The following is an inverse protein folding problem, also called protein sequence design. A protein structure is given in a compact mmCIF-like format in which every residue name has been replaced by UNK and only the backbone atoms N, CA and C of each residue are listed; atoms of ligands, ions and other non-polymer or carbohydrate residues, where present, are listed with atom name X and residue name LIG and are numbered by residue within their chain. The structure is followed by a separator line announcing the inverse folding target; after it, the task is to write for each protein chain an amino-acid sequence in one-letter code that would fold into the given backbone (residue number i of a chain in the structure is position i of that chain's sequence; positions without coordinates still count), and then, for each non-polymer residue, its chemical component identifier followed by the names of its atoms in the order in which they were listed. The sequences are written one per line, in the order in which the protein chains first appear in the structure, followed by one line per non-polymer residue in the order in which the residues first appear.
data_IF_406179521379
#
_entry.id   IF_406179521379
#
_cell.length_a   1.000
_cell.length_b   1.000
_cell.length_c   1.000
_cell.angle_alpha   90.00
_cell.angle_beta   90.00
_cell.angle_gamma   90.00
#
_symmetry.space_group_name_H-M   'P 1'
#
loop_
_entity.id
_entity.type
_entity.pdbx_description
1 polymer ?
#
# COMPACT_ATOMS: atom_id res chain seq x y z
N UNK A 1 -55.32 13.81 -19.99
CA UNK A 1 -53.81 13.85 -19.47
C UNK A 1 -53.11 12.70 -19.64
N UNK A 2 -52.23 13.10 -20.42
CA UNK A 2 -51.55 11.75 -21.10
C UNK A 2 -50.52 10.89 -20.07
N UNK A 3 -51.03 9.88 -19.37
CA UNK A 3 -50.22 9.01 -18.74
C UNK A 3 -48.50 8.66 -18.96
N UNK A 4 -48.34 8.70 -20.26
CA UNK A 4 -47.11 8.61 -20.63
C UNK A 4 -46.15 9.32 -19.87
N UNK A 5 -46.32 10.87 -19.63
CA UNK A 5 -45.27 11.84 -19.28
C UNK A 5 -45.30 11.68 -17.72
N UNK A 6 -45.93 10.80 -16.92
CA UNK A 6 -45.87 10.55 -15.86
C UNK A 6 -44.94 9.53 -15.27
N UNK A 7 -45.13 8.46 -16.53
CA UNK A 7 -44.36 7.29 -16.01
C UNK A 7 -42.81 7.85 -16.42
N UNK A 8 -42.51 8.72 -17.63
CA UNK A 8 -40.95 9.15 -17.74
C UNK A 8 -40.31 10.12 -17.15
N UNK A 9 -41.19 10.59 -16.66
CA UNK A 9 -40.75 11.57 -14.95
C UNK A 9 -40.41 10.93 -13.26
N UNK A 10 -40.95 10.02 -13.75
CA UNK A 10 -40.51 8.47 -12.70
C UNK A 10 -39.29 8.15 -12.78
N UNK A 11 -39.10 7.06 -13.91
CA UNK A 11 -38.24 6.71 -14.71
C UNK A 11 -36.62 7.64 -14.53
N UNK A 12 -36.93 8.91 -14.84
CA UNK A 12 -35.47 9.88 -15.15
C UNK A 12 -34.66 9.74 -13.48
N UNK A 13 -35.49 9.99 -12.05
CA UNK A 13 -34.92 9.68 -10.51
C UNK A 13 -33.99 8.17 -10.63
N UNK A 14 -34.64 6.92 -11.33
CA UNK A 14 -34.11 5.89 -11.33
C UNK A 14 -32.75 5.85 -11.78
N UNK A 15 -32.86 6.15 -13.33
CA UNK A 15 -32.00 6.33 -13.98
C UNK A 15 -30.58 6.95 -13.37
N UNK A 16 -31.24 8.62 -12.66
CA UNK A 16 -29.97 8.85 -11.78
C UNK A 16 -29.35 8.19 -10.38
N UNK A 17 -30.27 7.55 -9.70
CA UNK A 17 -30.10 6.75 -9.01
C UNK A 17 -28.91 5.75 -9.14
N UNK A 18 -29.35 5.19 -10.58
CA UNK A 18 -28.47 3.65 -10.80
C UNK A 18 -27.16 4.50 -11.25
N UNK A 19 -27.07 5.49 -12.06
CA UNK A 19 -25.75 6.22 -12.69
C UNK A 19 -24.87 6.70 -11.29
N UNK A 20 -25.42 7.40 -10.23
CA UNK A 20 -25.11 7.73 -9.29
C UNK A 20 -24.27 6.59 -8.65
N UNK A 21 -24.32 5.27 -7.75
CA UNK A 21 -24.79 4.32 -7.19
C UNK A 21 -22.95 3.47 -8.47
N UNK A 22 -23.30 3.73 -9.90
CA UNK A 22 -22.13 3.41 -10.42
C UNK A 22 -21.21 4.37 -10.30
N UNK A 23 -21.23 5.79 -10.59
CA UNK A 23 -20.63 6.32 -10.25
C UNK A 23 -19.57 6.30 -8.83
N UNK A 24 -20.45 6.04 -8.02
CA UNK A 24 -19.97 5.31 -6.29
C UNK A 24 -19.09 4.77 -6.40
N UNK A 25 -19.21 3.24 -6.87
CA UNK A 25 -18.94 2.37 -7.37
C UNK A 25 -17.33 2.37 -7.79
N UNK A 26 -17.36 3.33 -8.90
CA UNK A 26 -16.29 3.79 -10.07
C UNK A 26 -15.21 4.47 -8.74
N UNK A 27 -15.38 5.43 -7.98
CA UNK A 27 -14.45 6.39 -7.44
C UNK A 27 -14.44 5.21 -5.95
N UNK A 28 -15.11 4.27 -5.89
CA UNK A 28 -14.04 3.45 -4.56
C UNK A 28 -13.16 2.49 -5.34
N UNK A 29 -13.55 1.77 -6.71
CA UNK A 29 -12.42 1.02 -7.05
C UNK A 29 -11.04 2.27 -7.80
N UNK A 30 -11.41 2.95 -7.99
CA UNK A 30 -10.42 3.82 -8.54
C UNK A 30 -9.28 4.61 -7.20
N UNK A 31 -10.36 4.85 -5.98
CA UNK A 31 -9.34 5.25 -4.69
C UNK A 31 -9.06 3.71 -3.98
N UNK A 32 -9.41 2.91 -3.93
CA UNK A 32 -9.02 1.57 -3.57
C UNK A 32 -7.79 0.88 -4.65
N UNK A 33 -7.99 0.93 -5.95
CA UNK A 33 -6.79 0.37 -6.68
C UNK A 33 -5.27 1.27 -7.24
N UNK A 34 -4.65 1.74 -5.61
CA UNK A 34 -3.68 2.14 -5.28
C UNK A 34 -2.82 1.20 -6.25
N UNK A 35 -2.18 1.46 -6.88
CA UNK A 35 -0.68 0.48 -8.07
C UNK A 35 -0.21 -0.02 -7.00
N UNK A 36 0.42 -1.20 -6.83
CA UNK A 36 1.10 -1.73 -5.84
C UNK A 36 2.83 -1.35 -6.31
N UNK A 37 3.35 -0.20 -5.82
CA UNK A 37 4.41 0.33 -6.00
C UNK A 37 5.67 -1.08 -6.17
N UNK A 38 5.66 -2.44 -5.90
CA UNK A 38 6.31 -3.18 -5.66
C UNK A 38 5.52 -5.02 -6.58
N UNK A 39 4.88 -4.32 -7.72
CA UNK A 39 4.45 -5.51 -8.74
C UNK A 39 4.96 -6.55 -9.00
N UNK A 40 4.95 -7.84 -8.88
CA UNK A 40 5.18 -8.51 -8.88
C UNK A 40 6.93 -9.24 -7.89
N UNK A 41 6.83 -8.16 -6.72
CA UNK A 41 7.30 -8.63 -6.01
C UNK A 41 7.07 -10.11 -5.07
N UNK A 42 7.79 -10.76 -4.56
CA UNK A 42 7.40 -12.30 -3.66
C UNK A 42 8.44 -12.34 -2.85
N UNK A 43 8.12 -12.21 -1.01
CA UNK A 43 9.49 -12.23 -0.64
C UNK A 43 9.94 -13.62 -0.36
N UNK A 44 11.18 -14.06 -0.55
CA UNK A 44 11.64 -15.29 -0.70
C UNK A 44 11.55 -16.20 0.57
N UNK A 45 11.08 -15.78 1.73
CA UNK A 45 10.80 -16.27 2.85
C UNK A 45 9.91 -15.37 3.95
N UNK A 46 9.00 -15.90 4.77
CA UNK A 46 7.98 -15.89 5.56
C UNK A 46 8.60 -14.74 6.63
N UNK A 47 7.79 -13.72 7.50
CA UNK A 47 8.03 -12.92 8.31
C UNK A 47 8.54 -13.98 9.66
N UNK A 48 8.29 -14.96 10.17
CA UNK A 48 8.69 -16.17 10.88
C UNK A 48 10.23 -16.10 10.43
N UNK A 49 10.45 -16.43 9.24
CA UNK A 49 11.70 -16.64 9.32
C UNK A 49 13.13 -15.55 9.29
N UNK A 50 12.53 -14.23 9.03
CA UNK A 50 13.36 -12.87 9.50
C UNK A 50 13.12 -12.92 11.05
N UNK A 51 12.10 -13.36 12.06
CA UNK A 51 12.14 -13.07 13.56
C UNK A 51 12.90 -13.96 14.03
N UNK A 52 13.86 -14.85 13.34
CA UNK A 52 14.41 -15.62 14.41
C UNK A 52 15.53 -15.77 14.58
N UNK A 53 16.69 -14.92 14.04
CA UNK A 53 17.69 -14.45 14.25
C UNK A 53 18.45 -13.33 13.45
N UNK A 54 19.14 -12.10 13.80
CA UNK A 54 19.74 -11.06 13.88
C UNK A 54 20.49 -11.39 12.28
N UNK A 55 21.21 -12.01 12.54
CA UNK A 55 21.38 -12.70 10.27
C UNK A 55 20.85 -12.94 9.98
N UNK A 56 19.69 -13.43 9.54
CA UNK A 56 18.52 -13.60 8.91
C UNK A 56 18.01 -12.02 8.58
N UNK A 57 17.81 -11.24 9.65
CA UNK A 57 17.63 -9.76 9.78
C UNK A 57 18.54 -9.01 8.64
N UNK A 58 19.73 -9.25 8.59
CA UNK A 58 20.76 -9.24 8.07
C UNK A 58 20.46 -9.21 6.34
N UNK A 59 20.24 -10.65 6.02
CA UNK A 59 19.69 -11.08 4.70
C UNK A 59 18.61 -10.38 4.31
N UNK A 60 17.46 -9.87 5.81
CA UNK A 60 16.42 -8.98 4.98
C UNK A 60 16.33 -7.65 4.49
N UNK A 61 17.75 -6.73 5.45
CA UNK A 61 18.45 -5.61 5.28
C UNK A 61 18.80 -5.92 3.66
N UNK A 62 19.05 -6.78 2.84
CA UNK A 62 20.23 -6.44 2.06
C UNK A 62 19.29 -6.75 0.94
N UNK A 63 18.33 -8.09 1.14
CA UNK A 63 17.26 -7.63 0.07
C UNK A 63 16.17 -6.48 -0.37
N UNK A 64 15.74 -6.02 1.08
CA UNK A 64 15.58 -4.61 1.07
C UNK A 64 15.80 -3.98 0.18
N UNK A 65 17.57 -3.77 0.81
CA UNK A 65 18.22 -2.37 0.37
C UNK A 65 18.14 -2.65 -1.38
N UNK A 66 18.39 -4.10 -2.18
CA UNK A 66 18.54 -4.39 -3.36
C UNK A 66 17.27 -3.96 -4.62
N UNK A 67 16.12 -4.45 -3.73
CA UNK A 67 15.35 -5.02 -4.69
C UNK A 67 14.17 -4.34 -4.35
N UNK A 68 13.48 -3.33 -2.85
CA UNK A 68 12.29 -2.74 -2.95
C UNK A 68 13.10 -1.38 -2.68
N UNK A 69 13.96 -1.01 -1.80
CA UNK A 69 14.63 0.88 -2.07
C UNK A 69 15.05 0.87 -3.05
N UNK A 70 15.44 -0.02 -4.14
CA UNK A 70 15.68 0.64 -5.08
C UNK A 70 14.82 0.95 -6.29
N UNK A 71 13.41 0.08 -6.31
CA UNK A 71 12.16 0.38 -6.71
C UNK A 71 11.13 2.11 -5.85
N UNK A 72 11.49 1.86 -4.62
CA UNK A 72 10.72 2.73 -3.86
C UNK A 72 11.42 4.37 -3.68
N UNK A 73 11.37 5.05 -4.81
CA UNK A 73 12.85 6.30 -5.15
C UNK A 73 12.81 6.91 -3.45
N UNK A 74 13.25 7.15 -2.30
CA UNK A 74 13.68 7.73 -1.49
C UNK A 74 15.71 7.69 -1.47
N UNK A 75 16.00 8.66 -0.24
CA UNK A 75 16.79 8.23 0.33
C UNK A 75 16.87 7.30 1.69
N UNK A 76 17.47 6.17 1.68
CA UNK A 76 16.78 5.67 2.91
C UNK A 76 17.78 4.78 3.08
N UNK A 77 18.32 4.58 5.03
CA UNK A 77 19.18 4.40 5.58
C UNK A 77 18.68 3.03 6.26
N UNK A 78 19.02 1.75 6.13
CA UNK A 78 18.24 0.50 7.03
C UNK A 78 19.62 -0.05 7.82
N UNK A 79 19.12 -0.38 9.29
CA UNK A 79 20.04 -0.80 10.28
C UNK A 79 19.57 -1.66 11.00
N UNK A 80 20.23 -3.25 11.13
CA UNK A 80 19.67 -3.71 12.37
C UNK A 80 20.24 -3.06 13.73
N UNK A 81 18.71 -3.52 14.92
CA UNK A 81 19.09 -2.78 15.78
C UNK A 81 18.05 -3.42 17.13
N UNK A 82 18.77 -3.70 18.02
CA UNK A 82 17.61 -4.38 18.98
C UNK A 82 16.76 -5.64 18.62
N UNK A 83 17.09 -6.51 17.34
CA UNK A 83 16.48 -7.60 16.80
C UNK A 83 15.10 -7.46 15.58
N UNK A 84 15.33 -6.01 15.46
CA UNK A 84 14.48 -5.44 14.27
C UNK A 84 14.96 -4.56 13.33
N UNK A 85 14.19 -4.09 12.18
CA UNK A 85 15.23 -3.74 11.03
C UNK A 85 14.62 -2.12 11.18
N UNK A 86 15.46 -1.14 11.89
CA UNK A 86 15.28 0.52 11.70
C UNK A 86 15.81 1.15 10.22
N UNK A 87 14.61 0.81 9.53
CA UNK A 87 14.61 1.58 8.19
C UNK A 87 14.01 3.23 8.63
N UNK A 88 15.11 4.28 8.23
CA UNK A 88 15.38 5.75 8.08
C UNK A 88 14.85 5.95 6.99
N UNK A 89 13.76 6.42 6.97
CA UNK A 89 12.79 7.19 5.54
C UNK A 89 12.29 8.64 5.39
N UNK A 90 12.32 9.26 4.36
CA UNK A 90 11.94 10.81 4.11
C UNK A 90 10.62 10.66 4.26
N UNK A 91 10.21 11.43 5.19
CA UNK A 91 8.48 11.72 5.46
C UNK A 91 7.64 11.55 4.40
N UNK A 92 7.76 12.41 3.10
CA UNK A 92 7.34 12.48 1.48
C UNK A 92 7.29 10.74 1.36
N UNK A 93 7.85 10.06 1.64
CA UNK A 93 8.01 8.66 1.20
C UNK A 93 7.17 7.61 1.83
N UNK A 94 7.44 8.17 3.59
CA UNK A 94 6.75 7.47 4.33
C UNK A 94 5.54 6.45 4.43
N UNK A 95 4.83 7.03 3.88
CA UNK A 95 3.15 6.10 3.63
C UNK A 95 3.65 5.32 2.95
N UNK A 96 3.77 5.67 1.67
CA UNK A 96 4.12 4.70 0.84
C UNK A 96 5.00 3.33 0.83
N UNK A 97 6.16 3.45 1.39
CA UNK A 97 7.07 2.68 2.27
C UNK A 97 6.59 1.69 3.04
N UNK A 98 5.78 2.89 4.23
CA UNK A 98 4.97 1.58 5.20
C UNK A 98 4.14 0.37 4.71
N UNK A 99 2.86 0.86 3.27
CA UNK A 99 2.06 0.44 2.66
C UNK A 99 2.87 -0.98 2.06
N UNK A 100 3.97 -0.62 1.39
CA UNK A 100 4.36 -1.51 0.60
C UNK A 100 5.22 -2.77 1.56
N UNK A 101 5.75 -2.37 2.59
CA UNK A 101 6.26 -2.78 3.19
C UNK A 101 5.08 -3.80 4.35
N UNK A 102 4.36 -3.47 4.68
CA UNK A 102 3.20 -3.92 5.07
C UNK A 102 2.50 -4.95 4.63
N UNK A 103 2.42 -5.20 3.25
CA UNK A 103 1.97 -5.52 2.30
C UNK A 103 2.58 -7.13 2.20
N UNK A 104 4.07 -7.09 2.34
CA UNK A 104 4.33 -8.22 2.19
C UNK A 104 5.23 -8.70 3.39
N UNK A 105 5.45 -7.81 4.35
CA UNK A 105 6.26 -8.55 5.82
C UNK A 105 5.24 -8.13 6.98
N UNK A 106 5.77 -8.75 8.27
CA UNK A 106 5.12 -8.32 9.32
C UNK A 106 5.29 -7.22 10.21
N UNK A 107 4.65 -6.32 10.53
CA UNK A 107 5.12 -5.07 10.95
C UNK A 107 6.03 -4.89 11.98
N UNK A 108 5.82 -6.13 12.50
CA UNK A 108 6.42 -6.24 14.25
C UNK A 108 8.42 -6.53 13.95
N UNK A 109 8.86 -6.65 12.36
CA UNK A 109 9.99 -6.97 12.18
C UNK A 109 10.73 -5.74 12.25
N UNK A 110 9.94 -4.02 11.45
CA UNK A 110 10.27 -2.92 11.18
C UNK A 110 10.13 -1.77 11.93
N UNK A 111 11.02 -1.05 12.49
CA UNK A 111 10.91 0.36 13.36
C UNK A 111 11.13 1.42 12.20
N UNK A 112 10.24 2.32 11.55
CA UNK A 112 9.70 2.86 10.63
C UNK A 112 10.42 4.36 11.26
N UNK A 113 11.70 4.70 10.81
CA UNK A 113 11.37 6.40 11.72
C UNK A 113 11.64 7.26 10.35
N UNK A 114 10.72 8.10 10.55
CA UNK A 114 10.84 9.15 9.79
C UNK A 114 11.74 10.61 10.04
N UNK A 115 13.07 10.62 8.80
CA UNK A 115 13.45 11.61 8.86
C UNK A 115 12.80 12.77 8.85
N UNK A 116 12.71 13.58 9.60
CA UNK A 116 12.33 14.81 8.95
C UNK A 116 13.21 16.22 8.94
N UNK A 117 13.97 15.96 7.37
CA UNK A 117 15.11 17.42 7.11
C UNK A 117 14.35 18.24 6.73
#
# INVERSE_FOLDING_TARGET
MTTGQDFVKNIRPIGAAMFLMMLVLFLIICFTARPDPLLGYEAPHDSTYYAQNDATLGELKTELETNVFAKLSGEESCTVKDGKLEIVIDSASFKSYRSALLKHFDGSLFELVSNQN
#
